data_IF_763191500176
#
_entry.id   IF_763191500176
#
_cell.length_a   1.000
_cell.length_b   1.000
_cell.length_c   1.000
_cell.angle_alpha   90.00
_cell.angle_beta   90.00
_cell.angle_gamma   90.00
#
_symmetry.space_group_name_H-M   'P 1'
#
loop_
_entity.id
_entity.type
_entity.pdbx_description
1 polymer ?
#
# COMPACT_ATOMS: atom_id res chain seq x y z
N UNK A 1 -51.61 25.64 45.46
CA UNK A 1 -52.29 26.97 46.00
C UNK A 1 -51.04 27.92 45.43
N UNK A 2 -51.66 28.91 44.36
CA UNK A 2 -52.86 29.10 43.75
C UNK A 2 -52.15 28.99 41.83
N UNK A 3 -53.13 28.48 41.21
CA UNK A 3 -52.70 29.03 39.78
C UNK A 3 -53.95 30.68 39.47
N UNK A 4 -52.64 31.22 39.18
CA UNK A 4 -53.52 32.65 38.50
C UNK A 4 -54.18 32.22 37.00
N UNK A 5 -55.20 32.40 37.11
CA UNK A 5 -56.13 32.48 35.98
C UNK A 5 -56.76 34.09 35.29
N UNK A 6 -55.58 33.92 34.60
CA UNK A 6 -55.76 36.34 33.63
C UNK A 6 -56.91 35.23 32.41
N UNK A 7 -58.27 35.41 33.02
CA UNK A 7 -59.42 35.81 32.24
C UNK A 7 -59.14 37.05 31.69
N UNK A 8 -58.43 37.06 30.21
CA UNK A 8 -58.50 38.42 29.60
C UNK A 8 -60.10 37.95 29.33
N UNK A 9 -60.58 39.46 29.63
CA UNK A 9 -62.08 39.92 29.17
C UNK A 9 -61.62 40.36 27.81
N UNK A 10 -61.86 40.13 26.92
CA UNK A 10 -62.27 40.42 25.62
C UNK A 10 -63.20 41.43 25.36
N UNK A 11 -63.01 42.46 25.50
CA UNK A 11 -64.04 43.60 24.86
C UNK A 11 -64.33 44.17 23.72
N UNK A 12 -66.09 43.40 23.56
CA UNK A 12 -65.89 42.97 21.82
C UNK A 12 -66.67 44.31 21.37
N UNK A 13 -65.88 44.85 20.82
CA UNK A 13 -65.94 46.38 19.84
C UNK A 13 -66.53 46.27 18.80
N UNK A 14 -67.73 45.12 18.03
CA UNK A 14 -68.27 45.12 17.49
C UNK A 14 -69.70 45.35 18.47
N UNK A 15 -70.02 45.17 19.22
CA UNK A 15 -71.17 45.01 20.04
C UNK A 15 -71.19 46.52 20.16
N UNK A 16 -70.46 47.57 20.38
CA UNK A 16 -70.49 48.84 20.59
C UNK A 16 -70.44 49.52 19.64
N UNK A 17 -70.78 49.54 18.77
CA UNK A 17 -70.62 49.90 17.33
C UNK A 17 -71.97 49.60 17.03
N UNK A 18 -72.53 48.56 16.94
CA UNK A 18 -73.83 48.22 16.58
C UNK A 18 -74.81 49.04 17.96
N UNK A 19 -74.30 49.37 18.97
CA UNK A 19 -75.48 50.32 20.06
C UNK A 19 -75.38 52.08 19.45
N UNK A 20 -73.68 51.77 18.68
CA UNK A 20 -74.08 53.61 18.34
C UNK A 20 -74.90 53.57 17.19
N UNK A 21 -74.89 52.89 16.46
CA UNK A 21 -75.98 53.10 15.03
C UNK A 21 -77.13 52.85 15.05
N UNK A 22 -77.97 52.23 16.04
CA UNK A 22 -79.21 51.94 16.86
C UNK A 22 -79.79 53.60 17.52
N UNK A 23 -78.84 53.95 17.86
CA UNK A 23 -79.56 55.24 18.35
C UNK A 23 -79.65 56.48 17.70
N UNK A 24 -79.16 56.77 16.34
CA UNK A 24 -79.48 57.52 15.43
C UNK A 24 -80.99 57.38 14.55
N UNK A 25 -81.89 57.78 15.26
CA UNK A 25 -83.38 58.06 14.40
C UNK A 25 -84.46 58.35 15.35
N UNK A 26 -84.22 59.32 16.42
CA UNK A 26 -85.15 60.05 17.23
C UNK A 26 -85.15 61.51 16.59
N UNK A 27 -85.69 61.90 15.85
CA UNK A 27 -85.67 63.84 15.33
C UNK A 27 -86.44 64.34 16.68
N UNK A 28 -85.08 64.55 17.84
CA UNK A 28 -85.13 65.27 18.75
C UNK A 28 -85.97 66.78 18.51
N UNK A 29 -87.09 66.66 18.75
CA UNK A 29 -87.40 68.50 18.96
C UNK A 29 -86.52 68.80 19.73
N UNK A 30 -85.91 70.19 19.27
CA UNK A 30 -85.10 71.03 19.67
C UNK A 30 -85.93 71.55 20.67
N UNK A 31 -85.32 72.29 22.19
CA UNK A 31 -85.64 73.08 22.45
C UNK A 31 -84.79 74.50 22.39
N UNK A 32 -85.17 74.64 20.76
CA UNK A 32 -84.28 76.39 20.63
C UNK A 32 -85.22 77.12 21.77
N UNK A 33 -85.47 76.78 22.58
CA UNK A 33 -86.13 77.73 24.06
C UNK A 33 -84.33 78.70 24.45
N UNK A 34 -83.76 79.66 23.98
CA UNK A 34 -82.84 80.15 24.75
C UNK A 34 -82.93 80.73 26.31
N UNK A 35 -82.58 79.57 27.14
CA UNK A 35 -82.65 79.51 28.43
C UNK A 35 -82.43 80.63 28.92
N UNK A 36 -82.92 81.70 28.71
CA UNK A 36 -82.35 83.09 29.41
C UNK A 36 -82.04 82.76 30.87
N UNK A 37 -80.80 82.62 31.59
CA UNK A 37 -80.64 82.06 33.02
C UNK A 37 -80.97 83.63 33.77
N UNK A 38 -82.20 83.45 34.32
CA UNK A 38 -82.93 84.34 35.60
C UNK A 38 -81.92 84.24 36.21
N UNK A 39 -81.05 83.78 36.58
CA UNK A 39 -79.33 83.81 37.79
C UNK A 39 -78.55 85.44 37.36
N UNK A 40 -78.80 85.93 38.68
CA UNK A 40 -77.98 86.78 38.82
C UNK A 40 -76.75 86.16 38.69
N UNK A 41 -75.23 87.33 38.47
CA UNK A 41 -74.11 87.14 37.87
C UNK A 41 -73.46 86.78 39.58
N UNK A 42 -73.76 87.30 40.62
CA UNK A 42 -73.22 87.01 42.01
C UNK A 42 -73.84 85.37 42.33
N UNK A 43 -75.01 85.25 41.75
CA UNK A 43 -75.74 83.51 42.06
C UNK A 43 -74.81 82.75 41.54
N UNK A 44 -74.30 83.36 39.73
CA UNK A 44 -73.89 82.81 39.40
C UNK A 44 -72.20 81.89 39.57
N UNK A 45 -71.82 83.00 40.33
CA UNK A 45 -70.11 82.93 41.00
C UNK A 45 -70.38 82.07 42.16
N UNK A 46 -71.04 82.29 43.13
CA UNK A 46 -71.78 81.25 44.06
C UNK A 46 -71.53 80.23 43.70
N UNK A 47 -72.20 79.67 42.85
CA UNK A 47 -72.25 78.44 42.09
C UNK A 47 -71.38 77.97 41.61
N UNK A 48 -70.33 78.43 40.72
CA UNK A 48 -69.32 78.53 40.88
C UNK A 48 -68.63 77.83 41.94
N UNK A 49 -68.21 78.49 42.68
CA UNK A 49 -67.24 78.51 43.66
C UNK A 49 -67.60 77.34 44.79
N UNK A 50 -68.95 76.95 44.89
CA UNK A 50 -69.24 75.57 45.14
C UNK A 50 -69.14 74.61 44.88
N UNK A 51 -69.48 74.39 43.09
CA UNK A 51 -69.06 73.23 42.35
C UNK A 51 -67.07 73.28 42.12
N UNK A 52 -66.60 74.27 42.20
CA UNK A 52 -65.10 74.40 41.85
C UNK A 52 -64.02 73.41 42.38
N UNK A 53 -64.58 72.94 43.94
CA UNK A 53 -64.09 72.02 45.10
C UNK A 53 -64.72 70.16 44.34
N UNK A 54 -66.26 70.57 44.00
CA UNK A 54 -66.29 68.95 43.18
C UNK A 54 -65.51 68.95 41.76
N UNK A 55 -65.40 69.87 41.00
CA UNK A 55 -64.65 69.66 39.64
C UNK A 55 -63.12 69.63 39.93
N UNK A 56 -62.45 69.84 40.85
CA UNK A 56 -60.65 69.55 41.66
C UNK A 56 -60.59 67.65 41.85
N UNK A 57 -60.18 67.33 40.70
CA UNK A 57 -59.84 66.23 40.61
C UNK A 57 -58.28 66.34 40.97
N UNK A 58 -58.56 66.04 42.17
CA UNK A 58 -56.92 65.86 42.50
C UNK A 58 -56.47 64.24 42.53
N UNK A 59 -55.80 64.08 41.60
CA UNK A 59 -55.32 62.81 41.42
C UNK A 59 -54.10 62.24 42.14
N UNK A 60 -54.37 61.40 42.85
CA UNK A 60 -53.46 60.73 43.64
C UNK A 60 -52.28 59.92 43.01
N UNK A 61 -51.60 59.94 43.23
CA UNK A 61 -50.47 58.79 42.38
C UNK A 61 -50.26 58.17 43.14
N UNK A 62 -51.23 56.96 42.72
CA UNK A 62 -51.14 55.68 43.26
C UNK A 62 -50.31 54.55 41.82
N UNK A 63 -49.46 53.32 42.35
CA UNK A 63 -48.86 52.70 42.09
C UNK A 63 -49.88 51.93 40.84
N UNK A 64 -51.31 52.32 41.36
CA UNK A 64 -52.13 51.26 40.42
C UNK A 64 -52.47 52.16 38.91
N UNK A 65 -52.00 53.99 39.35
CA UNK A 65 -52.36 54.85 38.31
C UNK A 65 -51.77 53.97 36.71
N UNK A 66 -52.54 53.56 35.77
CA UNK A 66 -52.21 53.10 34.25
C UNK A 66 -50.96 54.28 33.83
N UNK A 67 -50.76 55.53 33.71
CA UNK A 67 -49.78 56.50 33.74
C UNK A 67 -48.58 55.82 33.63
N UNK A 68 -48.69 55.42 35.48
CA UNK A 68 -46.76 55.43 36.02
C UNK A 68 -46.35 54.14 34.82
N UNK A 69 -47.71 53.15 35.12
CA UNK A 69 -47.50 51.80 34.11
C UNK A 69 -46.51 52.34 32.72
N UNK A 70 -47.32 53.10 31.91
CA UNK A 70 -47.30 53.34 30.74
C UNK A 70 -45.76 54.58 30.48
N UNK A 71 -45.54 54.85 31.41
CA UNK A 71 -44.21 55.59 31.65
C UNK A 71 -42.76 54.27 32.44
N UNK A 72 -43.24 53.74 32.81
CA UNK A 72 -42.57 52.47 32.90
C UNK A 72 -42.43 51.72 31.55
N UNK A 73 -43.83 50.99 31.25
CA UNK A 73 -43.43 51.13 29.67
C UNK A 73 -42.31 51.42 28.79
N UNK A 74 -42.38 52.39 28.58
CA UNK A 74 -41.53 53.25 27.78
C UNK A 74 -40.14 53.22 28.50
N UNK A 75 -39.72 53.35 29.49
CA UNK A 75 -38.60 53.68 29.69
C UNK A 75 -37.79 51.92 29.62
N UNK A 76 -38.88 50.73 29.75
CA UNK A 76 -38.31 49.29 29.71
C UNK A 76 -38.27 49.16 27.79
N UNK A 77 -38.84 49.67 27.15
CA UNK A 77 -39.05 49.57 26.00
C UNK A 77 -37.72 50.63 25.39
N UNK A 78 -37.19 52.01 25.74
CA UNK A 78 -36.15 52.35 25.32
C UNK A 78 -34.57 51.48 25.64
N UNK A 79 -34.98 51.38 27.37
CA UNK A 79 -33.56 50.23 27.47
C UNK A 79 -33.33 48.88 27.18
N UNK A 80 -34.88 48.25 26.66
CA UNK A 80 -34.46 47.50 25.57
C UNK A 80 -34.06 47.53 24.08
N UNK A 81 -34.44 49.00 23.84
CA UNK A 81 -33.78 49.32 22.56
C UNK A 81 -32.21 49.76 22.63
N UNK A 82 -31.95 50.13 23.67
CA UNK A 82 -30.38 51.03 24.01
C UNK A 82 -29.60 49.94 23.76
N UNK A 83 -30.12 48.39 24.82
CA UNK A 83 -29.10 47.29 25.28
C UNK A 83 -29.35 45.82 24.01
N UNK A 84 -30.22 46.34 23.21
CA UNK A 84 -30.35 45.53 21.52
C UNK A 84 -29.21 45.91 20.75
N UNK A 85 -29.01 47.65 20.36
CA UNK A 85 -28.07 48.60 19.64
C UNK A 85 -26.98 48.08 19.96
N UNK A 86 -26.41 47.67 21.14
CA UNK A 86 -25.43 47.79 22.17
C UNK A 86 -25.28 46.16 21.18
N UNK A 87 -25.73 45.49 22.07
CA UNK A 87 -25.69 43.90 21.32
C UNK A 87 -25.14 43.48 19.96
N UNK A 88 -25.88 44.53 19.37
CA UNK A 88 -25.96 44.01 18.26
C UNK A 88 -24.66 44.61 17.72
N UNK A 89 -24.00 45.78 18.12
CA UNK A 89 -22.98 46.14 17.79
C UNK A 89 -21.66 45.59 18.13
N UNK A 90 -21.79 44.73 19.24
CA UNK A 90 -21.09 43.90 19.74
C UNK A 90 -20.68 42.46 18.39
N UNK A 91 -22.09 42.12 18.42
CA UNK A 91 -21.48 40.99 17.48
C UNK A 91 -21.12 41.62 15.85
N UNK A 92 -21.49 42.77 15.74
CA UNK A 92 -21.33 43.16 14.47
C UNK A 92 -19.72 43.55 14.23
N UNK A 93 -18.74 43.77 15.53
CA UNK A 93 -17.53 43.94 15.63
C UNK A 93 -17.02 42.54 15.89
N UNK A 94 -17.70 41.31 15.89
CA UNK A 94 -17.22 40.43 16.89
C UNK A 94 -17.14 39.74 15.06
N UNK A 95 -18.07 39.86 14.60
CA UNK A 95 -18.20 39.22 12.80
C UNK A 95 -17.19 39.82 12.03
N UNK A 96 -16.96 40.97 11.71
CA UNK A 96 -15.63 41.86 11.27
C UNK A 96 -14.06 40.84 12.04
N UNK A 97 -14.06 40.88 13.17
CA UNK A 97 -13.06 40.36 13.73
C UNK A 97 -12.93 38.98 13.09
N UNK A 98 -13.82 38.07 13.84
CA UNK A 98 -13.68 36.59 12.97
C UNK A 98 -13.36 36.77 11.31
N UNK A 99 -14.18 37.94 10.65
CA UNK A 99 -13.31 37.65 9.70
C UNK A 99 -12.62 37.94 9.11
N UNK A 100 -11.90 39.42 9.37
CA UNK A 100 -10.37 39.65 8.95
C UNK A 100 -9.50 38.51 9.95
N UNK A 101 -9.75 37.63 10.76
CA UNK A 101 -8.48 36.26 11.70
C UNK A 101 -8.72 35.36 10.07
N UNK A 102 -10.07 35.01 9.96
CA UNK A 102 -10.30 33.79 8.87
C UNK A 102 -9.63 34.21 7.49
N UNK A 103 -9.60 35.64 7.53
CA UNK A 103 -8.90 35.92 6.18
C UNK A 103 -7.37 36.02 6.37
N UNK A 104 -6.81 36.21 7.37
CA UNK A 104 -5.28 35.94 7.65
C UNK A 104 -4.82 34.59 7.61
N UNK A 105 -6.09 33.43 8.45
CA UNK A 105 -5.70 32.43 8.30
C UNK A 105 -5.35 31.34 7.16
N UNK A 106 -6.65 31.72 6.09
CA UNK A 106 -6.52 31.60 5.01
C UNK A 106 -5.61 31.66 3.79
N UNK A 107 -4.65 33.32 4.09
CA UNK A 107 -3.66 33.84 3.38
C UNK A 107 -2.53 33.08 4.01
N UNK A 108 -2.32 32.37 5.35
CA UNK A 108 -1.24 32.27 5.69
C UNK A 108 -1.33 30.71 5.37
N UNK A 109 -2.42 29.72 5.19
CA UNK A 109 -2.46 28.74 5.01
C UNK A 109 -2.19 28.86 2.89
N UNK A 110 -2.57 29.52 2.11
CA UNK A 110 -2.13 29.13 0.87
C UNK A 110 -0.46 29.43 0.72
N UNK A 111 0.00 30.18 1.69
CA UNK A 111 1.53 31.18 1.76
C UNK A 111 2.35 29.53 2.36
N UNK A 112 1.74 28.53 3.07
CA UNK A 112 2.37 27.57 3.57
C UNK A 112 2.33 26.16 2.28
N UNK A 113 1.17 26.68 2.29
CA UNK A 113 0.74 25.46 1.17
C UNK A 113 1.57 25.64 -0.31
N UNK A 114 1.83 26.45 -0.58
CA UNK A 114 2.41 27.04 -2.30
C UNK A 114 4.16 26.52 -1.66
N UNK A 115 5.09 27.07 -0.26
CA UNK A 115 5.76 26.54 -0.29
C UNK A 115 6.28 25.04 -0.53
N UNK A 116 4.89 24.15 0.50
CA UNK A 116 5.24 22.72 0.95
C UNK A 116 5.13 22.24 -0.76
N UNK A 117 4.43 22.94 -1.64
CA UNK A 117 3.55 22.23 -2.86
C UNK A 117 5.72 21.82 -3.68
N UNK A 118 6.22 22.73 -3.74
CA UNK A 118 7.32 22.59 -4.20
C UNK A 118 8.32 21.25 -3.59
N UNK A 119 8.19 21.11 -2.30
CA UNK A 119 9.15 20.28 -1.35
C UNK A 119 8.69 18.81 -1.92
N UNK A 120 7.12 18.72 -1.77
CA UNK A 120 6.56 17.65 -1.91
C UNK A 120 7.06 17.15 -3.25
N UNK A 121 6.81 17.82 -4.38
CA UNK A 121 6.76 17.34 -5.58
C UNK A 121 8.52 17.06 -5.54
N UNK A 122 9.29 18.04 -5.31
CA UNK A 122 11.00 17.24 -5.40
C UNK A 122 10.78 16.04 -4.17
N UNK A 123 10.36 15.53 -3.11
CA UNK A 123 10.23 14.23 -2.66
C UNK A 123 9.85 13.26 -2.99
N UNK A 124 8.72 13.93 -3.91
CA UNK A 124 8.04 12.52 -5.02
C UNK A 124 9.06 12.73 -6.11
N UNK A 125 10.00 13.09 -6.79
CA UNK A 125 10.74 12.70 -7.35
C UNK A 125 11.94 12.30 -7.17
N UNK A 126 12.47 12.40 -6.16
CA UNK A 126 13.59 11.91 -5.27
C UNK A 126 13.46 10.39 -4.70
N UNK A 127 11.90 10.29 -4.53
CA UNK A 127 11.70 8.94 -4.08
C UNK A 127 11.17 8.10 -5.10
N UNK A 128 11.05 8.64 -6.34
CA UNK A 128 11.06 7.59 -7.82
C UNK A 128 12.08 7.79 -8.16
N UNK A 129 13.10 8.17 -8.22
CA UNK A 129 15.23 7.89 -8.43
C UNK A 129 15.76 7.11 -7.71
N UNK A 130 15.12 7.39 -6.53
CA UNK A 130 15.38 6.33 -5.39
C UNK A 130 14.60 5.00 -5.58
N UNK A 131 13.67 4.50 -6.23
CA UNK A 131 12.86 3.03 -6.23
C UNK A 131 13.99 2.72 -7.78
N UNK A 132 14.23 3.75 -8.63
CA UNK A 132 14.71 3.74 -9.75
C UNK A 132 15.96 3.14 -9.56
N UNK A 133 16.68 3.69 -9.17
CA UNK A 133 18.29 2.97 -8.22
C UNK A 133 18.07 1.49 -7.82
N UNK A 134 17.08 1.58 -6.67
CA UNK A 134 16.80 0.29 -6.10
C UNK A 134 16.84 -0.47 -7.01
N UNK A 135 15.91 -0.97 -8.08
CA UNK A 135 15.38 -1.78 -9.03
C UNK A 135 16.66 -2.24 -10.02
N UNK A 136 17.41 -0.95 -10.85
CA UNK A 136 18.73 -0.91 -11.36
C UNK A 136 20.08 -1.82 -10.66
N UNK A 137 20.02 -1.34 -9.01
CA UNK A 137 20.64 -2.37 -8.27
C UNK A 137 20.49 -4.08 -8.06
N UNK A 138 18.96 -3.84 -7.88
CA UNK A 138 18.91 -5.12 -7.68
C UNK A 138 18.82 -6.43 -8.85
N UNK A 139 18.74 -5.59 -10.02
CA UNK A 139 18.77 -6.45 -11.17
C UNK A 139 20.44 -6.71 -11.56
N UNK A 140 21.48 -5.62 -11.35
CA UNK A 140 22.70 -5.67 -11.35
C UNK A 140 23.29 -6.78 -10.39
N UNK A 141 22.32 -6.98 -8.71
CA UNK A 141 23.26 -7.88 -8.19
C UNK A 141 22.49 -9.54 -8.40
N UNK A 142 21.21 -9.18 -8.83
CA UNK A 142 20.72 -10.68 -9.60
C UNK A 142 21.94 -11.07 -11.08
N UNK A 143 21.98 -10.48 -11.70
CA UNK A 143 23.14 -10.52 -12.99
C UNK A 143 24.34 -10.77 -12.41
N UNK A 144 24.53 -10.20 -11.27
CA UNK A 144 26.07 -10.71 -10.72
C UNK A 144 26.18 -12.17 -9.89
N UNK A 145 25.01 -12.74 -9.14
CA UNK A 145 24.86 -13.90 -9.04
C UNK A 145 24.81 -14.96 -9.76
N UNK A 146 24.14 -14.83 -10.91
CA UNK A 146 23.95 -15.77 -12.43
C UNK A 146 25.17 -15.84 -12.86
N UNK A 147 26.36 -14.58 -12.44
CA UNK A 147 27.37 -14.55 -13.74
C UNK A 147 27.86 -15.63 -12.85
N UNK A 148 27.78 -15.88 -11.25
CA UNK A 148 28.53 -15.90 -10.55
C UNK A 148 28.25 -17.87 -10.37
N UNK A 149 27.15 -17.55 -10.44
CA UNK A 149 26.93 -19.57 -10.60
C UNK A 149 27.65 -19.80 -11.76
N UNK A 150 27.23 -19.11 -12.63
CA UNK A 150 28.17 -19.81 -14.44
C UNK A 150 29.04 -19.97 -14.50
N UNK A 151 30.43 -19.01 -13.70
CA UNK A 151 31.62 -18.66 -13.25
C UNK A 151 31.63 -20.29 -12.62
N UNK A 152 31.06 -20.78 -11.46
CA UNK A 152 31.72 -21.83 -11.03
C UNK A 152 30.95 -23.43 -11.78
N UNK A 153 30.34 -23.10 -12.61
CA UNK A 153 29.64 -24.24 -13.29
C UNK A 153 30.76 -24.40 -14.46
N UNK A 154 31.16 -23.35 -14.83
CA UNK A 154 32.54 -23.33 -16.15
C UNK A 154 34.17 -23.78 -15.24
N UNK A 155 33.91 -23.60 -13.94
CA UNK A 155 35.21 -24.14 -12.97
C UNK A 155 35.01 -25.25 -12.81
N UNK A 156 34.32 -25.94 -12.49
CA UNK A 156 34.13 -27.43 -12.27
C UNK A 156 34.12 -28.23 -13.60
N UNK A 157 32.96 -27.87 -14.50
CA UNK A 157 33.68 -28.31 -16.02
C UNK A 157 34.97 -27.88 -16.57
N UNK A 158 35.64 -27.25 -15.97
CA UNK A 158 37.03 -27.32 -16.29
C UNK A 158 38.28 -28.28 -15.45
N UNK A 159 37.54 -28.25 -14.39
CA UNK A 159 38.32 -29.00 -12.86
C UNK A 159 37.89 -30.87 -14.09
N UNK A 160 36.63 -30.86 -13.88
CA UNK A 160 36.33 -32.20 -14.58
C UNK A 160 37.39 -32.61 -16.01
N UNK A 161 37.91 -31.71 -16.90
CA UNK A 161 38.58 -31.66 -18.04
C UNK A 161 39.82 -31.74 -17.91
N UNK A 162 40.18 -31.68 -16.74
CA UNK A 162 41.68 -31.70 -16.36
C UNK A 162 42.05 -32.94 -15.78
N UNK A 163 40.92 -33.46 -14.76
CA UNK A 163 40.98 -34.67 -14.32
C UNK A 163 41.31 -35.50 -15.47
N UNK A 164 40.20 -35.78 -16.44
CA UNK A 164 40.09 -36.37 -17.47
C UNK A 164 41.35 -36.29 -18.42
N UNK A 165 41.78 -35.63 -18.48
CA UNK A 165 43.23 -35.42 -19.16
C UNK A 165 44.38 -35.67 -18.36
N UNK A 166 44.46 -35.69 -17.38
CA UNK A 166 45.43 -36.49 -15.93
C UNK A 166 44.97 -37.85 -16.12
N UNK A 167 43.89 -38.39 -16.05
CA UNK A 167 43.32 -40.09 -16.00
C UNK A 167 44.11 -40.26 -17.69
N UNK A 168 43.54 -39.53 -18.17
CA UNK A 168 44.12 -40.37 -20.01
C UNK A 168 45.70 -40.15 -20.31
N UNK A 169 46.24 -39.10 -19.57
CA UNK A 169 47.80 -38.90 -19.53
C UNK A 169 48.12 -39.77 -18.74
N UNK A 170 47.79 -39.92 -17.69
CA UNK A 170 48.21 -41.53 -16.56
C UNK A 170 48.68 -42.46 -17.57
N UNK A 171 47.02 -42.46 -18.27
CA UNK A 171 46.90 -43.96 -18.47
C UNK A 171 47.78 -44.33 -20.28
N UNK A 172 47.83 -42.91 -21.03
CA UNK A 172 48.83 -43.08 -21.60
C UNK A 172 50.47 -43.00 -21.35
N UNK A 173 51.01 -42.56 -20.52
CA UNK A 173 52.32 -42.66 -19.93
C UNK A 173 52.06 -44.36 -18.73
N UNK A 174 51.53 -45.02 -19.09
CA UNK A 174 51.17 -46.21 -18.42
C UNK A 174 52.14 -47.21 -19.21
N UNK A 175 52.85 -47.23 -19.13
CA UNK A 175 54.01 -48.14 -19.92
C UNK A 175 54.09 -49.44 -19.64
N UNK A 176 52.98 -49.95 -18.48
CA UNK A 176 52.83 -50.99 -18.04
C UNK A 176 52.43 -52.23 -18.93
N UNK A 177 51.43 -51.67 -20.41
CA UNK A 177 50.91 -52.19 -20.92
C UNK A 177 51.99 -52.56 -22.17
N UNK A 178 52.26 -51.70 -22.38
CA UNK A 178 53.53 -51.81 -23.38
C UNK A 178 55.33 -52.61 -23.23
N UNK A 179 54.86 -52.49 -21.67
CA UNK A 179 55.83 -53.70 -20.99
C UNK A 179 55.53 -54.98 -21.12
N UNK A 180 54.09 -55.18 -21.27
CA UNK A 180 53.23 -56.91 -21.02
C UNK A 180 53.88 -57.54 -22.50
N UNK A 181 53.03 -55.99 -23.62
CA UNK A 181 53.24 -56.87 -24.52
C UNK A 181 54.73 -56.90 -25.44
N UNK A 182 55.82 -56.46 -24.34
CA UNK A 182 57.17 -56.35 -24.70
C UNK A 182 57.45 -58.17 -24.16
N UNK A 183 57.03 -58.44 -22.71
CA UNK A 183 57.16 -59.58 -22.65
C UNK A 183 56.61 -60.69 -23.28
N UNK A 184 55.33 -60.85 -23.50
CA UNK A 184 55.00 -61.88 -24.26
C UNK A 184 55.43 -61.72 -25.60
N UNK A 185 56.12 -60.62 -26.32
CA UNK A 185 56.83 -60.80 -27.21
C UNK A 185 57.91 -61.59 -27.33
N UNK A 186 58.57 -61.44 -25.88
CA UNK A 186 59.48 -62.06 -25.79
C UNK A 186 59.41 -63.78 -25.33
N UNK A 187 59.08 -64.26 -24.31
CA UNK A 187 58.41 -65.20 -24.50
C UNK A 187 57.83 -65.78 -26.13
N UNK A 188 57.36 -65.44 -26.60
CA UNK A 188 56.92 -66.11 -27.85
C UNK A 188 57.67 -66.29 -28.92
N UNK A 189 58.88 -65.39 -28.88
CA UNK A 189 60.51 -65.61 -29.47
C UNK A 189 61.18 -66.81 -28.86
N UNK A 190 61.13 -66.51 -27.48
CA UNK A 190 61.62 -68.32 -26.64
C UNK A 190 60.88 -69.43 -27.41
N UNK A 191 59.90 -69.03 -27.56
CA UNK A 191 59.11 -70.37 -28.13
C UNK A 191 59.53 -70.88 -29.15
N UNK A 192 59.48 -69.86 -30.14
CA UNK A 192 59.91 -70.20 -31.52
C UNK A 192 61.39 -70.90 -31.88
N UNK A 193 62.29 -70.19 -30.53
CA UNK A 193 63.80 -70.81 -30.69
C UNK A 193 63.28 -71.87 -30.02
N UNK A 194 62.96 -72.85 -29.22
CA UNK A 194 62.58 -73.89 -28.73
C UNK A 194 61.95 -74.79 -29.58
N UNK A 195 60.89 -74.47 -30.70
CA UNK A 195 60.09 -74.74 -31.85
C UNK A 195 61.19 -75.33 -32.80
N UNK A 196 62.38 -74.18 -33.00
CA UNK A 196 63.49 -74.92 -33.94
C UNK A 196 64.37 -75.39 -33.39
N UNK A 197 64.34 -75.78 -32.36
CA UNK A 197 65.60 -77.00 -31.60
C UNK A 197 64.51 -78.26 -32.01
N UNK A 198 63.48 -78.38 -31.48
CA UNK A 198 62.82 -79.22 -31.49
C UNK A 198 62.45 -79.98 -33.11
N UNK A 199 62.17 -78.99 -34.14
CA UNK A 199 62.27 -79.29 -35.60
C UNK A 199 63.47 -80.01 -35.93
N UNK A 200 64.86 -79.22 -35.52
CA UNK A 200 65.66 -79.89 -36.05
C UNK A 200 66.47 -81.51 -35.60
N UNK A 201 65.84 -81.14 -34.42
CA UNK A 201 66.05 -82.31 -33.76
C UNK A 201 65.33 -83.91 -34.08
N UNK A 202 63.61 -83.47 -34.55
CA UNK A 202 63.02 -84.54 -35.42
C UNK A 202 63.60 -84.97 -36.68
N UNK A 203 64.03 -83.85 -37.05
CA UNK A 203 64.40 -83.51 -38.60
C UNK A 203 65.87 -84.85 -38.48
N UNK A 204 66.51 -84.66 -37.63
CA UNK A 204 67.81 -85.37 -37.43
C UNK A 204 67.67 -86.57 -37.40
N UNK A 205 66.73 -86.45 -36.16
CA UNK A 205 66.17 -88.29 -36.02
C UNK A 205 65.65 -88.95 -37.13
N UNK A 206 64.59 -88.32 -38.16
CA UNK A 206 64.06 -88.51 -39.35
C UNK A 206 65.19 -89.39 -40.01
N UNK A 207 65.98 -88.19 -40.51
CA UNK A 207 67.17 -88.58 -41.44
C UNK A 207 67.86 -89.40 -40.96
N UNK A 208 68.38 -89.61 -39.56
CA UNK A 208 69.14 -90.88 -38.63
C UNK A 208 68.29 -92.19 -39.22
N UNK A 209 66.58 -92.10 -39.18
CA UNK A 209 66.04 -93.35 -39.03
C UNK A 209 66.00 -93.89 -40.33
N UNK A 210 66.07 -92.46 -41.95
CA UNK A 210 66.14 -93.03 -43.57
C UNK A 210 67.17 -93.93 -43.64
N UNK A 211 68.57 -93.04 -42.81
CA UNK A 211 69.87 -93.38 -43.00
C UNK A 211 70.03 -94.88 -42.65
N UNK A 212 68.90 -95.37 -41.84
CA UNK A 212 69.26 -96.86 -40.93
C UNK A 212 68.96 -97.15 -41.98
N UNK A 213 67.53 -97.17 -42.36
CA UNK A 213 66.47 -97.92 -43.09
C UNK A 213 67.34 -98.37 -44.55
N UNK A 214 67.65 -97.43 -45.11
CA UNK A 214 68.59 -97.50 -46.43
C UNK A 214 69.76 -98.18 -46.18
N UNK A 215 70.62 -98.34 -44.71
CA UNK A 215 71.40 -99.08 -44.50
C UNK A 215 70.91 -100.71 -44.11
N UNK A 216 69.45 -101.16 -43.37
CA UNK A 216 69.09 -102.16 -43.36
C UNK A 216 68.60 -102.74 -44.67
N UNK A 217 67.94 -101.41 -45.79
CA UNK A 217 67.73 -102.24 -46.82
C UNK A 217 69.16 -102.64 -47.81
N UNK A 218 70.23 -101.98 -47.46
CA UNK A 218 71.51 -102.47 -48.25
C UNK A 218 71.52 -103.87 -47.85
N UNK A 219 71.63 -103.85 -46.31
CA UNK A 219 72.09 -105.27 -45.59
C UNK A 219 71.16 -106.22 -46.12
N UNK A 220 69.55 -106.08 -45.87
CA UNK A 220 68.44 -107.14 -46.27
C UNK A 220 69.11 -107.50 -48.11
N UNK A 221 69.37 -106.69 -49.07
CA UNK A 221 70.13 -107.05 -50.26
C UNK A 221 71.01 -107.76 -50.35
N UNK A 222 72.00 -107.60 -49.55
CA UNK A 222 73.59 -108.50 -49.21
C UNK A 222 73.18 -109.84 -48.52
N UNK A 223 71.83 -109.87 -47.62
CA UNK A 223 71.57 -111.27 -46.81
C UNK A 223 70.73 -112.09 -47.95
N UNK A 224 69.68 -111.59 -49.00
CA UNK A 224 69.18 -112.53 -49.85
C UNK A 224 69.99 -112.84 -51.38
N UNK A 225 71.50 -112.95 -51.18
CA UNK A 225 72.05 -113.68 -52.01
C UNK A 225 73.05 -114.80 -51.44
N UNK A 226 72.29 -116.32 -51.43
CA UNK A 226 73.13 -117.40 -50.57
C UNK A 226 73.24 -118.38 -52.02
N UNK A 227 73.87 -118.97 -52.38
CA UNK A 227 73.96 -120.81 -52.37
C UNK A 227 75.54 -121.12 -51.66
N UNK A 228 75.44 -122.01 -50.78
CA UNK A 228 76.10 -123.35 -50.42
C UNK A 228 76.50 -124.18 -51.64
N UNK A 229 77.25 -125.53 -51.46
CA UNK A 229 78.46 -125.83 -50.79
C UNK A 229 79.26 -126.61 -51.76
N UNK A 230 80.60 -127.16 -51.13
CA UNK A 230 80.82 -128.44 -50.99
C UNK A 230 82.51 -128.17 -50.35
N UNK A 231 82.72 -129.12 -49.64
CA UNK A 231 84.23 -130.26 -49.56
C UNK A 231 85.08 -129.93 -49.18
N UNK A 232 86.01 -130.55 -48.18
CA UNK A 232 87.40 -131.22 -48.37
C UNK A 232 88.56 -130.11 -47.26
N UNK A 233 89.65 -130.70 -46.70
CA UNK A 233 89.86 -131.23 -46.19
C UNK A 233 91.00 -131.31 -45.73
N UNK A 234 91.73 -132.25 -44.57
CA UNK A 234 92.87 -132.22 -43.71
C UNK A 234 93.98 -130.61 -43.47
N UNK A 235 94.16 -130.58 -42.23
CA UNK A 235 95.21 -130.99 -41.80
C UNK A 235 95.66 -130.16 -40.72
#
# INVERSE_FOLDING_TARGET
EEADEDEETMMDLEALKLRTTHTEAEPSSKPDEILESTMEAAEWNLEVERVLPLLKVTIRTDNKDWRIHLGQMHQHRDGIQSSLTEAKSYLDKLQEDIGKTLEKVSSREKYINNQLEFLIQEYRSVQAQLSEAKDHYQQASGGVMERTRVLAEISEELEKVKQEMESKGSSMSDRASVVKVKQSLTKLKQEVDQMDVRISLIQHKLQQANLKEKSNMTRDMHATTIPEPAAGLFA
#
